data_IF_045375365279
#
_entry.id   IF_045375365279
#
_cell.length_a   1.000
_cell.length_b   1.000
_cell.length_c   1.000
_cell.angle_alpha   90.00
_cell.angle_beta   90.00
_cell.angle_gamma   90.00
#
_symmetry.space_group_name_H-M   'P 1'
#
loop_
_entity.id
_entity.type
_entity.pdbx_description
1 polymer ?
#
# COMPACT_ATOMS: atom_id res chain seq x y z
N UNK A 1 -5.99 10.30 11.69
CA UNK A 1 -6.06 9.20 12.57
C UNK A 1 -5.40 7.90 12.45
N UNK A 2 -6.35 7.46 11.65
CA UNK A 2 -5.89 5.84 10.81
C UNK A 2 -4.73 6.50 9.98
N UNK A 3 -4.47 7.45 9.61
CA UNK A 3 -3.05 7.49 8.29
C UNK A 3 -2.09 7.26 9.37
N UNK A 4 -2.42 8.05 10.85
CA UNK A 4 -0.90 7.83 11.92
C UNK A 4 -0.83 6.48 11.90
N UNK A 5 -1.47 5.55 12.29
CA UNK A 5 -1.65 4.46 13.14
C UNK A 5 -0.89 3.42 11.82
N UNK A 6 -1.12 3.77 10.47
CA UNK A 6 -0.86 2.84 9.54
C UNK A 6 0.73 3.34 9.57
N UNK A 7 0.61 4.47 9.47
CA UNK A 7 2.75 4.67 9.07
C UNK A 7 3.37 4.62 10.19
N UNK A 8 2.97 4.29 11.83
CA UNK A 8 3.68 3.82 13.02
C UNK A 8 3.69 1.84 12.70
N UNK A 9 2.74 1.67 12.43
CA UNK A 9 2.79 0.58 12.45
C UNK A 9 3.45 -0.26 11.42
N UNK A 10 3.29 0.45 10.08
CA UNK A 10 3.75 0.39 9.03
C UNK A 10 5.59 0.63 9.62
N UNK A 11 6.02 1.09 10.17
CA UNK A 11 7.47 1.41 10.49
C UNK A 11 8.04 0.62 11.73
N UNK A 12 6.77 0.13 12.63
CA UNK A 12 7.27 -1.26 13.46
C UNK A 12 7.51 -2.34 13.01
N UNK A 13 6.49 -2.29 11.70
CA UNK A 13 6.60 -4.02 11.76
C UNK A 13 7.90 -4.14 10.41
N UNK A 14 8.36 -3.78 9.76
CA UNK A 14 10.10 -3.11 9.31
C UNK A 14 11.13 -3.56 10.38
N UNK A 15 11.08 -3.08 11.52
CA UNK A 15 11.96 -3.27 12.40
C UNK A 15 12.31 -4.54 12.60
N UNK A 16 11.25 -5.82 13.10
CA UNK A 16 10.88 -6.81 13.32
C UNK A 16 10.85 -7.76 12.03
N UNK A 17 10.34 -7.53 10.93
CA UNK A 17 10.20 -8.32 9.85
C UNK A 17 10.68 -8.00 8.51
N UNK A 18 11.07 -8.93 7.54
CA UNK A 18 12.01 -8.54 5.82
C UNK A 18 10.76 -8.11 5.82
N UNK A 19 11.35 -6.62 4.12
CA UNK A 19 10.30 -6.34 3.59
C UNK A 19 9.97 -7.47 2.71
N UNK A 20 10.31 -8.32 2.24
CA UNK A 20 9.87 -9.33 1.69
C UNK A 20 7.88 -9.98 2.11
N UNK A 21 8.56 -10.25 3.46
CA UNK A 21 7.67 -10.71 4.05
C UNK A 21 6.11 -9.46 4.29
N UNK A 22 6.68 -8.36 4.71
CA UNK A 22 6.00 -7.04 4.79
C UNK A 22 5.16 -7.20 3.88
N UNK A 23 5.89 -7.16 2.14
CA UNK A 23 4.88 -6.80 0.72
C UNK A 23 3.88 -8.06 0.88
N UNK A 24 4.24 -9.42 1.26
CA UNK A 24 3.59 -10.54 0.96
C UNK A 24 2.02 -10.41 1.97
N UNK A 25 2.51 -9.69 3.29
CA UNK A 25 0.76 -9.78 3.61
C UNK A 25 0.39 -8.33 3.15
N UNK A 26 1.03 -7.33 2.64
CA UNK A 26 0.35 -6.15 2.08
C UNK A 26 -0.42 -6.75 0.71
N UNK A 27 0.11 -7.42 0.29
CA UNK A 27 -1.05 -7.83 -1.51
C UNK A 27 -1.87 -9.10 -0.57
N UNK A 28 -1.90 -10.09 0.35
CA UNK A 28 -2.79 -10.32 0.91
C UNK A 28 -3.76 -9.52 1.47
N UNK A 29 -3.62 -8.13 1.94
CA UNK A 29 -4.41 -7.19 2.04
C UNK A 29 -5.66 -7.10 1.12
N UNK A 30 -5.33 -6.62 0.00
CA UNK A 30 -5.93 -6.46 -1.12
C UNK A 30 -7.27 -7.23 -1.23
N UNK A 31 -7.47 -8.89 -0.54
CA UNK A 31 -8.81 -9.47 -0.14
C UNK A 31 -9.60 -9.03 0.51
N UNK A 32 -9.02 -7.98 1.30
CA UNK A 32 -9.69 -7.72 2.40
C UNK A 32 -10.20 -6.39 2.29
N UNK A 33 -9.38 -5.70 1.29
CA UNK A 33 -10.00 -4.17 1.00
C UNK A 33 -11.03 -5.08 -0.10
N UNK A 34 -10.74 -5.62 -0.97
CA UNK A 34 -12.38 -5.84 -2.09
C UNK A 34 -13.33 -6.69 -1.04
N UNK A 35 -13.00 -7.38 0.09
CA UNK A 35 -14.40 -7.48 0.58
C UNK A 35 -15.11 -6.47 1.58
N UNK A 36 -14.04 -5.79 2.20
CA UNK A 36 -14.66 -4.23 2.45
C UNK A 36 -15.32 -3.25 2.27
N UNK A 37 -14.78 -3.19 0.35
CA UNK A 37 -15.31 -2.56 -0.03
C UNK A 37 -16.71 -2.71 -1.11
N UNK A 38 -16.73 -4.69 -1.07
CA UNK A 38 -18.29 -4.66 -1.17
C UNK A 38 -19.26 -4.69 -0.47
N UNK A 39 -18.67 -5.08 1.28
CA UNK A 39 -19.82 -4.72 2.23
C UNK A 39 -20.31 -3.02 2.36
N UNK A 40 -19.27 -1.96 1.67
CA UNK A 40 -19.34 -0.36 2.02
C UNK A 40 -20.10 0.19 0.50
N UNK A 41 -19.44 -0.63 -0.21
CA UNK A 41 -19.86 0.32 -1.48
C UNK A 41 -21.02 -0.80 -2.20
N UNK A 42 -21.05 -2.02 -1.85
CA UNK A 42 -22.36 -3.00 -2.62
C UNK A 42 -21.54 -3.33 -4.17
N UNK A 43 -20.31 -3.07 -4.60
CA UNK A 43 -19.51 -3.93 -5.47
C UNK A 43 -19.20 -4.84 -5.87
N UNK A 44 -19.36 -5.55 -6.46
CA UNK A 44 -19.36 -7.05 -6.95
C UNK A 44 -18.11 -7.28 -7.02
N UNK A 45 -17.21 -8.39 -6.85
CA UNK A 45 -16.33 -8.88 -7.16
C UNK A 45 -16.27 -10.02 -7.94
N UNK A 46 -15.44 -10.31 -9.30
CA UNK A 46 -15.88 -10.88 -10.30
C UNK A 46 -14.97 -12.18 -10.10
N UNK A 47 -15.08 -13.34 -10.45
CA UNK A 47 -13.89 -14.32 -10.74
C UNK A 47 -12.73 -14.08 -11.35
N UNK A 48 -12.67 -13.01 -12.17
CA UNK A 48 -11.77 -12.82 -12.87
C UNK A 48 -10.31 -11.56 -11.91
N UNK A 49 -11.65 -11.06 -10.83
CA UNK A 49 -10.89 -10.04 -10.07
C UNK A 49 -10.50 -11.20 -8.94
N UNK A 50 -11.10 -11.78 -8.46
CA UNK A 50 -10.52 -12.49 -7.30
C UNK A 50 -9.29 -14.03 -7.82
N UNK A 51 -9.31 -14.20 -9.05
CA UNK A 51 -8.04 -14.83 -9.49
C UNK A 51 -6.83 -13.88 -9.66
N UNK A 52 -6.81 -12.31 -10.03
CA UNK A 52 -5.97 -11.85 -10.27
C UNK A 52 -5.00 -12.08 -8.31
N UNK A 53 -6.08 -11.56 -7.80
CA UNK A 53 -5.51 -11.59 -6.32
C UNK A 53 -4.86 -12.52 -5.55
N UNK A 54 -5.39 -13.74 -5.89
CA UNK A 54 -4.63 -14.91 -5.96
C UNK A 54 -3.52 -15.13 -6.37
N UNK A 55 -3.50 -14.88 -7.98
CA UNK A 55 -2.07 -14.47 -8.35
C UNK A 55 -1.29 -13.95 -7.67
N UNK A 56 -1.64 -12.55 -7.62
CA UNK A 56 -0.75 -11.71 -6.76
C UNK A 56 -0.16 -12.14 -5.49
N UNK A 57 -0.71 -12.91 -4.58
CA UNK A 57 -0.29 -13.43 -3.47
C UNK A 57 0.85 -14.52 -4.16
N UNK A 58 0.49 -15.44 -4.73
CA UNK A 58 1.43 -16.12 -4.97
C UNK A 58 2.26 -16.07 -5.94
N UNK A 59 2.52 -14.53 -6.46
CA UNK A 59 3.99 -14.12 -6.85
C UNK A 59 4.74 -13.83 -5.60
N UNK A 60 4.06 -13.12 -4.51
CA UNK A 60 4.64 -12.55 -3.17
C UNK A 60 5.22 -13.72 -2.59
N UNK A 61 4.66 -14.87 -2.66
CA UNK A 61 5.11 -15.94 -1.83
C UNK A 61 6.21 -16.98 -2.58
N UNK A 62 6.36 -16.70 -3.94
CA UNK A 62 7.76 -17.08 -4.65
C UNK A 62 9.18 -16.44 -4.55
N UNK A 63 8.78 -14.85 -4.29
CA UNK A 63 9.99 -14.13 -4.38
C UNK A 63 10.33 -14.05 -2.69
N UNK A 64 9.63 -14.43 -1.83
CA UNK A 64 10.33 -14.41 -0.59
C UNK A 64 10.81 -15.64 -0.57
N UNK A 65 12.14 -15.37 0.37
CA UNK A 65 13.89 -16.73 0.81
C UNK A 65 13.75 -16.09 2.44
N UNK A 66 12.49 -15.91 3.27
CA UNK A 66 13.48 -15.37 4.16
C UNK A 66 13.07 -16.49 5.24
N UNK A 67 13.75 -16.56 6.34
CA UNK A 67 13.90 -17.38 7.30
C UNK A 67 13.57 -16.76 8.86
N UNK A 68 13.82 -15.33 9.02
CA UNK A 68 13.86 -14.69 9.86
C UNK A 68 12.58 -13.84 10.00
N UNK A 69 11.60 -14.57 11.24
CA UNK A 69 10.64 -14.70 11.92
C UNK A 69 10.37 -14.65 12.64
N UNK A 70 9.98 -13.44 13.49
CA UNK A 70 9.65 -12.58 14.96
C UNK A 70 7.87 -12.64 14.66
N UNK A 71 7.44 -13.52 15.47
CA UNK A 71 6.30 -13.14 16.17
C UNK A 71 5.34 -11.88 16.24
N UNK A 72 6.10 -11.13 17.24
CA UNK A 72 5.81 -9.43 17.14
C UNK A 72 5.52 -8.78 16.03
N UNK A 73 6.75 -9.21 14.54
CA UNK A 73 6.37 -8.65 13.86
C UNK A 73 4.94 -8.56 13.10
N UNK A 74 4.41 -10.12 13.29
CA UNK A 74 3.19 -10.29 12.56
C UNK A 74 1.66 -9.50 13.23
N UNK A 75 2.31 -9.76 14.33
CA UNK A 75 0.90 -8.83 15.73
C UNK A 75 0.82 -7.05 14.70
N UNK A 76 2.15 -6.52 14.80
CA UNK A 76 2.41 -5.45 14.60
C UNK A 76 1.35 -5.40 12.35
N UNK A 77 2.10 -6.13 11.62
CA UNK A 77 1.87 -6.41 10.14
C UNK A 77 0.65 -6.08 10.06
N UNK A 78 -0.71 -7.12 11.17
CA UNK A 78 -2.27 -7.35 10.80
C UNK A 78 -2.61 -5.90 11.44
N UNK A 79 -1.84 -5.34 12.34
CA UNK A 79 -2.72 -4.06 13.02
C UNK A 79 -2.80 -2.97 11.72
N UNK A 80 -1.17 -2.79 11.16
CA UNK A 80 -1.02 -2.39 10.21
C UNK A 80 -1.84 -2.63 8.89
N UNK A 81 -2.38 -3.57 8.38
CA UNK A 81 -3.52 -4.39 7.26
C UNK A 81 -4.60 -3.69 7.62
N UNK A 82 -5.23 -3.83 8.76
CA UNK A 82 -6.75 -3.36 9.31
C UNK A 82 -6.07 -1.61 9.23
N UNK A 83 -5.51 -0.99 9.98
CA UNK A 83 -5.63 0.25 9.93
C UNK A 83 -5.62 0.84 8.37
N UNK A 84 -4.81 0.33 7.81
CA UNK A 84 -4.75 0.81 6.07
C UNK A 84 -5.81 0.63 5.35
N UNK A 85 -6.16 -0.54 5.56
CA UNK A 85 -7.51 -0.53 5.06
C UNK A 85 -9.12 -0.08 5.16
N UNK A 86 -8.95 0.24 6.71
CA UNK A 86 -9.65 1.19 7.03
C UNK A 86 -9.42 2.70 6.90
N UNK A 87 -8.29 3.18 6.21
CA UNK A 87 -7.80 4.37 6.13
C UNK A 87 -8.24 4.65 4.36
N UNK A 88 -7.93 3.87 3.63
CA UNK A 88 -7.69 3.71 2.26
C UNK A 88 -9.52 3.85 1.64
N UNK A 89 -10.29 3.08 2.31
CA UNK A 89 -11.46 2.78 2.33
C UNK A 89 -12.65 3.80 2.93
N UNK A 90 -12.10 4.41 4.00
CA UNK A 90 -12.55 5.61 4.65
C UNK A 90 -12.57 6.70 3.91
N UNK A 91 -11.21 7.17 3.09
CA UNK A 91 -10.60 8.08 2.31
C UNK A 91 -11.70 7.61 1.39
N UNK A 92 -11.86 7.03 0.44
CA UNK A 92 -12.88 7.21 -0.43
C UNK A 92 -14.45 7.40 -0.25
N UNK A 93 -14.96 6.47 0.72
CA UNK A 93 -16.28 7.26 1.08
C UNK A 93 -16.15 8.54 1.08
N UNK A 94 -15.30 9.74 2.13
CA UNK A 94 -15.43 10.72 2.24
C UNK A 94 -15.04 11.54 0.71
N UNK A 95 -14.17 11.03 0.17
CA UNK A 95 -14.52 11.88 -1.33
C UNK A 95 -15.51 11.57 -2.07
N UNK A 96 -16.03 10.17 -2.12
CA UNK A 96 -17.27 10.19 -3.19
C UNK A 96 -18.63 10.31 -2.52
N UNK A 97 -18.49 10.05 -1.02
CA UNK A 97 -19.74 10.61 -0.01
C UNK A 97 -20.60 11.93 0.62
N UNK A 98 -19.54 12.66 0.41
CA UNK A 98 -19.15 13.85 0.92
C UNK A 98 -19.49 15.26 -0.04
N UNK A 99 -19.03 14.92 -1.32
CA UNK A 99 -18.24 15.78 -2.10
C UNK A 99 -17.27 16.89 -1.97
N UNK A 100 -16.55 15.98 -1.01
CA UNK A 100 -15.11 17.19 -0.66
C UNK A 100 -14.38 17.72 -1.66
N UNK A 101 -13.98 18.37 -1.64
CA UNK A 101 -12.85 18.90 -2.19
C UNK A 101 -11.89 18.01 -2.21
N UNK A 102 -10.95 17.52 -3.65
CA UNK A 102 -10.15 16.60 -3.32
C UNK A 102 -8.81 17.13 -2.11
N UNK A 103 -8.62 18.49 -2.37
CA UNK A 103 -7.70 19.34 -1.53
C UNK A 103 -8.04 19.17 0.15
N UNK A 104 -9.38 19.09 0.00
CA UNK A 104 -9.91 18.89 1.81
C UNK A 104 -9.59 17.24 2.49
N UNK A 105 -9.62 16.64 1.26
CA UNK A 105 -9.06 14.78 1.85
C UNK A 105 -7.96 14.46 1.89
N UNK A 106 -6.82 15.83 1.72
CA UNK A 106 -5.73 15.46 1.85
C UNK A 106 -5.26 16.58 2.79
N UNK A 107 -5.68 17.52 3.35
CA UNK A 107 -5.80 18.59 4.00
C UNK A 107 -5.78 17.92 5.40
N UNK A 108 -6.91 17.36 5.47
CA UNK A 108 -7.03 16.99 7.04
C UNK A 108 -6.62 15.97 7.64
N UNK A 109 -6.29 14.70 6.93
CA UNK A 109 -5.23 13.73 7.68
C UNK A 109 -3.96 14.00 7.75
N UNK A 110 -3.24 14.78 6.74
CA UNK A 110 -1.83 15.51 6.78
C UNK A 110 -1.85 16.60 8.11
N UNK A 111 -2.70 17.29 8.13
CA UNK A 111 -2.69 18.63 9.29
C UNK A 111 -2.89 17.71 10.93
N UNK A 112 -3.81 16.73 10.88
CA UNK A 112 -4.16 16.12 11.66
C UNK A 112 -2.46 14.93 12.45
N UNK A 113 -1.96 14.42 11.23
CA UNK A 113 -0.72 14.06 11.41
C UNK A 113 0.64 14.49 12.02
N UNK A 114 0.69 16.13 11.71
CA UNK A 114 1.37 16.50 12.69
C UNK A 114 1.75 16.68 14.10
N UNK A 115 0.20 17.08 14.87
CA UNK A 115 0.51 16.88 16.21
C UNK A 115 1.12 15.48 16.82
N UNK A 116 0.00 14.60 16.01
CA UNK A 116 0.72 12.80 16.61
C UNK A 116 1.86 12.46 16.41
N UNK A 117 2.76 13.04 14.95
CA UNK A 117 3.67 12.84 15.15
C UNK A 117 4.83 13.05 15.65
N UNK A 118 4.97 14.36 15.29
CA UNK A 118 5.46 15.40 16.87
C UNK A 118 5.32 14.97 18.13
N UNK A 119 4.32 14.56 18.74
CA UNK A 119 4.54 13.88 20.30
C UNK A 119 5.45 12.40 20.37
N UNK A 120 5.19 11.62 19.17
CA UNK A 120 5.54 10.62 19.16
C UNK A 120 7.32 10.50 18.91
N UNK A 121 7.62 11.42 18.00
CA UNK A 121 9.32 11.64 17.78
C UNK A 121 9.89 12.88 19.42
N UNK A 122 9.09 13.69 19.53
CA UNK A 122 9.34 13.84 21.14
C UNK A 122 9.65 12.64 21.87
N UNK A 123 8.90 11.90 21.91
CA UNK A 123 9.14 10.44 23.22
C UNK A 123 9.55 9.58 22.87
N UNK A 124 10.35 9.19 21.18
CA UNK A 124 10.55 7.87 21.08
C UNK A 124 12.33 8.47 20.87
N UNK A 125 12.99 9.50 19.77
CA UNK A 125 13.60 9.53 19.34
C UNK A 125 14.71 10.16 19.58
N UNK A 126 15.99 10.10 20.07
CA UNK A 126 17.11 11.11 20.12
C UNK A 126 17.29 12.50 19.23
N UNK A 127 17.62 13.67 19.74
CA UNK A 127 17.51 14.93 19.09
C UNK A 127 18.72 15.09 18.47
N UNK A 128 19.49 14.12 17.91
CA UNK A 128 20.83 14.51 17.08
C UNK A 128 20.42 14.95 15.98
N UNK A 129 20.30 16.10 15.81
CA UNK A 129 20.21 16.51 13.92
C UNK A 129 21.51 16.72 13.38
N UNK A 130 21.44 16.00 12.54
CA UNK A 130 22.36 15.72 11.09
C UNK A 130 22.14 16.67 10.03
N UNK A 131 22.74 17.47 9.58
CA UNK A 131 22.26 18.23 8.65
C UNK A 131 21.53 17.25 7.24
N UNK A 132 20.72 16.96 7.33
CA UNK A 132 20.09 16.76 6.63
C UNK A 132 18.78 17.39 5.61
N UNK A 133 18.66 18.64 5.67
CA UNK A 133 17.68 19.15 5.30
C UNK A 133 17.32 19.09 4.09
N UNK A 134 18.33 18.93 3.02
CA UNK A 134 17.92 19.09 1.63
C UNK A 134 17.04 17.87 1.46
N UNK A 135 17.26 17.00 1.88
CA UNK A 135 16.74 15.30 1.81
C UNK A 135 14.96 15.34 2.36
N UNK A 136 15.45 15.95 3.29
CA UNK A 136 14.02 15.84 4.28
C UNK A 136 13.23 17.27 3.67
N UNK A 137 13.31 18.17 2.65
CA UNK A 137 12.90 19.23 2.31
C UNK A 137 12.10 18.17 0.74
N UNK A 138 13.13 17.69 0.24
CA UNK A 138 12.57 16.41 -1.32
C UNK A 138 11.85 15.59 -0.73
N UNK A 139 12.01 15.20 0.25
CA UNK A 139 11.28 13.63 0.65
C UNK A 139 9.39 14.36 0.87
N UNK A 140 9.90 15.41 1.87
CA UNK A 140 8.22 16.33 1.76
C UNK A 140 7.57 16.44 1.21
N UNK A 141 8.39 17.51 -0.43
CA UNK A 141 7.27 17.54 -1.86
C UNK A 141 6.89 16.09 -2.31
N UNK A 142 7.83 14.88 -2.20
CA UNK A 142 7.55 13.95 -2.59
C UNK A 142 6.44 13.18 -2.15
N UNK A 143 6.44 13.48 -0.63
CA UNK A 143 4.86 12.79 0.00
C UNK A 143 3.98 13.43 -0.27
N UNK A 144 4.21 15.06 -0.77
CA UNK A 144 2.68 15.44 -0.97
C UNK A 144 2.23 15.41 -2.29
N UNK A 145 3.17 15.48 -2.84
CA UNK A 145 2.32 14.90 -4.26
C UNK A 145 2.31 13.48 -4.48
N UNK A 146 2.45 12.23 -3.71
CA UNK A 146 2.08 10.82 -3.57
C UNK A 146 0.60 11.60 -3.23
N UNK A 147 0.15 11.97 -1.82
CA UNK A 147 -0.91 12.46 -1.50
C UNK A 147 -2.08 12.93 -2.33
N UNK A 148 -1.50 13.91 -3.03
CA UNK A 148 -2.05 14.47 -3.92
C UNK A 148 -2.69 13.29 -5.09
N UNK A 149 -1.81 12.76 -5.31
CA UNK A 149 -1.96 11.94 -6.86
C UNK A 149 -3.15 10.46 -6.20
N UNK A 150 -2.93 10.10 -5.01
CA UNK A 150 -3.30 8.75 -4.41
C UNK A 150 -4.86 9.23 -3.55
N UNK A 151 -5.10 11.02 -3.68
CA UNK A 151 -6.88 11.17 -3.43
C UNK A 151 -7.12 11.23 -4.53
N UNK A 152 -6.53 12.01 -5.90
CA UNK A 152 -6.86 11.89 -7.10
C UNK A 152 -7.01 10.67 -8.22
N UNK A 153 -6.17 9.38 -7.81
CA UNK A 153 -6.95 8.10 -8.03
C UNK A 153 -8.26 7.58 -7.44
N UNK A 154 -8.14 7.79 -6.29
CA UNK A 154 -9.42 7.10 -4.79
C UNK A 154 -10.73 8.05 -5.60
N UNK A 155 -10.31 9.01 -6.34
CA UNK A 155 -11.83 9.73 -6.41
C UNK A 155 -12.36 8.91 -7.87
N UNK A 156 -11.15 8.87 -8.83
CA UNK A 156 -11.95 7.73 -10.21
C UNK A 156 -11.91 6.62 -10.20
N UNK A 157 -11.19 5.31 -8.83
CA UNK A 157 -10.57 4.75 -9.13
C UNK A 157 -11.25 3.93 -7.88
N UNK A 158 -11.31 2.65 -7.70
CA UNK A 158 -12.33 1.91 -6.39
C UNK A 158 -10.44 1.73 -5.38
N UNK A 159 -10.79 1.35 -4.61
CA UNK A 159 -10.18 1.29 -2.92
C UNK A 159 -9.42 -0.10 -3.62
N UNK A 160 -9.86 -0.96 -4.12
CA UNK A 160 -9.15 -1.98 -4.49
C UNK A 160 -8.21 -2.05 -6.00
N UNK A 161 -8.22 -1.33 -6.33
CA UNK A 161 -7.87 -0.78 -7.67
C UNK A 161 -6.59 0.22 -7.07
N UNK A 162 -7.06 0.70 -6.57
CA UNK A 162 -5.49 1.68 -5.59
C UNK A 162 -4.56 0.68 -4.88
N UNK A 163 -5.16 -0.25 -4.11
CA UNK A 163 -3.79 -1.47 -3.31
C UNK A 163 -3.21 -2.44 -4.49
N UNK A 164 -4.16 -2.53 -5.74
CA UNK A 164 -3.45 -3.39 -7.07
C UNK A 164 -2.64 -2.54 -7.35
N UNK A 165 -3.08 -1.53 -7.78
CA UNK A 165 -1.50 -0.48 -8.13
C UNK A 165 -0.86 -0.20 -7.03
N UNK A 166 -1.09 -0.18 -6.50
CA UNK A 166 0.07 -0.40 -5.05
C UNK A 166 0.84 -1.34 -4.95
N UNK A 167 0.72 -2.10 -5.36
CA UNK A 167 1.23 -3.86 -5.11
C UNK A 167 2.14 -3.77 -6.77
N UNK A 168 1.39 -3.19 -7.83
CA UNK A 168 1.90 -2.97 -8.80
C UNK A 168 3.13 -2.27 -9.25
N UNK A 169 2.87 -0.51 -8.44
CA UNK A 169 4.36 -0.15 -7.94
C UNK A 169 5.14 -0.81 -7.45
N UNK A 170 4.94 -1.63 -6.54
CA UNK A 170 6.03 -2.19 -5.51
C UNK A 170 7.21 -3.00 -6.71
N UNK A 171 6.27 -4.05 -7.66
CA UNK A 171 7.04 -5.35 -8.55
C UNK A 171 7.54 -4.01 -8.87
N UNK A 172 7.19 -2.68 -9.82
CA UNK A 172 8.21 -1.85 -10.37
C UNK A 172 9.48 -1.68 -9.79
N UNK A 173 9.26 -1.41 -8.53
CA UNK A 173 10.28 -1.10 -7.63
C UNK A 173 11.21 -1.96 -7.69
N UNK A 174 11.04 -3.08 -6.98
CA UNK A 174 11.67 -4.19 -7.26
C UNK A 174 12.62 -4.54 -8.32
N UNK A 175 12.01 -4.04 -9.63
CA UNK A 175 12.73 -4.89 -10.95
C UNK A 175 13.83 -3.71 -10.86
N UNK A 176 13.46 -1.62 -10.83
CA UNK A 176 14.46 -1.02 -10.82
C UNK A 176 15.57 -1.60 -9.74
N UNK A 177 15.52 -2.04 -8.93
CA UNK A 177 16.70 -2.36 -7.58
C UNK A 177 17.57 -3.35 -8.48
N UNK A 178 17.23 -4.59 -8.85
CA UNK A 178 17.30 -5.27 -9.50
C UNK A 178 18.57 -4.73 -10.89
N UNK A 179 17.90 -3.69 -12.00
CA UNK A 179 18.83 -3.31 -12.74
C UNK A 179 19.86 -1.84 -12.31
N UNK A 180 19.44 -1.11 -11.77
CA UNK A 180 20.20 -0.13 -11.30
C UNK A 180 20.95 -0.05 -9.78
N UNK A 181 20.54 -1.17 -8.65
CA UNK A 181 21.60 -1.68 -7.98
C UNK A 181 22.19 -2.82 -7.97
N UNK A 182 22.37 -3.51 -8.53
CA UNK A 182 23.18 -4.84 -9.07
C UNK A 182 22.69 -5.91 -7.51
N UNK A 183 21.33 -5.79 -7.71
CA UNK A 183 20.71 -6.80 -6.28
C UNK A 183 21.36 -8.37 -6.85
N UNK A 184 21.58 -9.63 -6.46
CA UNK A 184 21.68 -10.83 -6.86
C UNK A 184 20.53 -11.28 -7.49
N UNK A 185 20.45 -11.79 -8.51
CA UNK A 185 19.27 -12.15 -9.12
C UNK A 185 18.80 -13.54 -9.20
N UNK A 186 17.72 -14.25 -8.50
CA UNK A 186 17.44 -15.43 -8.52
C UNK A 186 16.14 -15.92 -9.34
N UNK A 187 16.18 -16.76 -9.78
CA UNK A 187 14.93 -17.39 -10.61
C UNK A 187 13.24 -16.92 -9.88
N UNK A 188 13.70 -17.63 -8.60
CA UNK A 188 11.88 -17.17 -7.98
C UNK A 188 12.41 -16.07 -8.18
N UNK A 189 12.85 -14.75 -7.56
CA UNK A 189 12.55 -13.46 -7.44
C UNK A 189 12.07 -12.99 -9.22
N UNK A 190 12.52 -13.36 -10.00
CA UNK A 190 12.32 -13.10 -11.63
C UNK A 190 10.98 -13.23 -12.05
N UNK A 191 10.46 -15.10 -11.46
CA UNK A 191 9.83 -15.99 -11.78
C UNK A 191 8.50 -15.11 -10.90
N UNK A 192 8.48 -14.73 -9.58
CA UNK A 192 7.63 -14.00 -8.63
C UNK A 192 7.31 -12.06 -9.82
N UNK A 193 8.20 -11.56 -10.12
CA UNK A 193 7.97 -10.12 -10.82
C UNK A 193 7.24 -10.40 -11.69
N UNK A 194 7.27 -11.36 -12.99
CA UNK A 194 6.56 -11.76 -14.25
C UNK A 194 4.91 -12.22 -13.85
N UNK A 195 4.82 -12.88 -12.58
CA UNK A 195 3.55 -13.80 -12.05
C UNK A 195 2.83 -12.70 -11.84
N UNK A 196 3.66 -11.76 -10.54
CA UNK A 196 3.47 -10.49 -10.10
C UNK A 196 2.42 -9.86 -11.49
N UNK A 197 3.52 -9.14 -12.67
CA UNK A 197 2.52 -8.65 -13.43
C UNK A 197 1.51 -9.12 -14.30
N UNK A 198 1.63 -10.51 -14.37
CA UNK A 198 0.61 -10.82 -14.92
C UNK A 198 -0.59 -10.99 -14.44
N UNK A 199 -0.70 -10.90 -12.88
CA UNK A 199 -1.95 -10.39 -12.28
C UNK A 199 -2.75 -9.06 -12.19
N UNK A 200 -1.43 -8.47 -12.67
CA UNK A 200 -1.88 -7.48 -12.74
C UNK A 200 -2.83 -6.98 -14.08
N UNK A 201 -2.11 -7.45 -15.01
CA UNK A 201 -2.85 -7.13 -16.49
C UNK A 201 -4.09 -8.01 -16.59
N UNK A 202 -4.65 -9.06 -16.02
CA UNK A 202 -5.54 -9.95 -15.53
C UNK A 202 -6.43 -8.85 -14.35
N UNK A 203 -6.28 -8.54 -13.64
CA UNK A 203 -6.38 -7.66 -13.07
C UNK A 203 -7.24 -6.66 -14.11
N UNK A 204 -6.80 -5.46 -14.79
CA UNK A 204 -7.00 -4.85 -15.69
C UNK A 204 -7.80 -5.33 -16.90
N UNK A 205 -8.04 -6.22 -16.94
CA UNK A 205 -8.90 -7.00 -17.89
C UNK A 205 -10.08 -7.27 -17.44
N UNK A 206 -10.06 -7.36 -16.40
CA UNK A 206 -11.49 -7.74 -15.61
C UNK A 206 -12.31 -6.84 -15.45
N UNK A 207 -11.79 -5.37 -15.39
CA UNK A 207 -12.36 -4.06 -15.17
C UNK A 207 -12.93 -3.76 -16.05
N UNK A 208 -11.94 -4.37 -17.06
CA UNK A 208 -12.37 -3.38 -18.72
C UNK A 208 -13.37 -4.07 -18.82
N UNK A 209 -13.59 -6.20 -18.73
CA UNK A 209 -15.01 -6.31 -19.31
C UNK A 209 -16.24 -5.91 -18.19
N UNK A 210 -16.15 -5.62 -17.28
CA UNK A 210 -16.88 -5.28 -16.52
C UNK A 210 -17.76 -4.19 -16.54
N UNK A 211 -16.79 -2.70 -17.65
CA UNK A 211 -17.58 -1.51 -18.05
C UNK A 211 -18.24 -1.82 -19.17
N UNK A 212 -17.98 -2.72 -20.34
CA UNK A 212 -18.72 -3.21 -21.19
C UNK A 212 -19.64 -3.55 -20.96
N UNK A 213 -20.11 -4.45 -19.88
CA UNK A 213 -21.37 -5.52 -19.40
C UNK A 213 -22.37 -4.50 -18.85
N UNK A 214 -22.16 -3.43 -18.30
CA UNK A 214 -22.81 -1.96 -17.55
C UNK A 214 -23.13 -0.79 -18.79
#
# INVERSE_FOLDING_TARGET
>A
MFLNIMIFTGTKTLQYLPISLFTLFKNGSIIIVALIEYLVFSRPVSKLESFSFLLMILSSYIGDTSDNIQLIGFIWTAINIVSTTIYVVSLRYVINGKKSSTAEAIFYPNLLAIPLIGLLSFSFEDHTYLNVNLFIFMSSICAFLTALMTSLVLKHLSSTTFSMIGAFNKILMSFSGLVFLNENYNLLKVSSLILGSLSTLIYIISIRRKKIIQ
#
